data_IF_901948584039
#
_entry.id   IF_901948584039
#
_cell.length_a   1.000
_cell.length_b   1.000
_cell.length_c   1.000
_cell.angle_alpha   90.00
_cell.angle_beta   90.00
_cell.angle_gamma   90.00
#
_symmetry.space_group_name_H-M   'P 1'
#
loop_
_entity.id
_entity.type
_entity.pdbx_description
1 polymer ?
#
# COMPACT_ATOMS: atom_id res chain seq x y z
N UNK A 1 19.82 -17.40 -3.14
CA UNK A 1 20.40 -16.41 -2.53
C UNK A 1 19.23 -15.04 -3.12
N UNK A 2 18.14 -15.17 -2.58
CA UNK A 2 17.34 -13.77 -3.37
C UNK A 2 16.30 -13.37 -1.71
N UNK A 3 15.90 -14.07 -0.90
CA UNK A 3 14.94 -13.85 0.04
C UNK A 3 15.03 -12.68 0.59
N UNK A 4 16.30 -12.13 0.30
CA UNK A 4 16.52 -10.03 0.97
C UNK A 4 15.53 -9.05 0.53
N UNK A 5 15.16 -9.74 -0.67
CA UNK A 5 14.57 -8.37 -1.48
C UNK A 5 12.97 -8.45 -1.61
N UNK A 6 11.88 -9.75 -1.03
CA UNK A 6 11.18 -9.96 -1.07
C UNK A 6 10.03 -9.19 0.02
N UNK A 7 9.13 -8.29 -0.22
CA UNK A 7 8.58 -8.05 1.09
C UNK A 7 7.69 -8.86 2.03
N UNK A 8 7.61 -8.63 3.08
CA UNK A 8 7.09 -9.81 3.86
C UNK A 8 5.37 -9.80 3.87
N UNK A 9 4.92 -11.01 4.31
CA UNK A 9 3.80 -11.19 4.57
C UNK A 9 2.95 -9.89 5.31
N UNK A 10 2.97 -8.89 5.58
CA UNK A 10 2.95 -7.99 6.70
C UNK A 10 2.98 -6.78 6.10
N UNK A 11 3.78 -6.54 5.26
CA UNK A 11 3.86 -5.61 4.21
C UNK A 11 3.03 -5.83 3.02
N UNK A 12 2.65 -6.72 2.47
CA UNK A 12 1.41 -7.03 1.72
C UNK A 12 0.53 -6.62 2.06
N UNK A 13 0.25 -7.11 3.04
CA UNK A 13 -0.74 -6.54 4.06
C UNK A 13 -1.72 -5.51 4.18
N UNK A 14 -0.44 -4.86 4.88
CA UNK A 14 -0.57 -3.46 5.11
C UNK A 14 -0.63 -2.65 3.40
N UNK A 15 -0.13 -3.22 2.60
CA UNK A 15 -0.11 -2.26 0.93
C UNK A 15 -1.64 -2.79 0.21
N UNK A 16 -2.38 -4.19 0.59
CA UNK A 16 -3.40 -4.35 0.23
C UNK A 16 -4.68 -3.75 0.66
N UNK A 17 -4.39 -3.20 2.41
CA UNK A 17 -5.35 -2.31 3.26
C UNK A 17 -5.01 -0.61 2.35
N UNK A 18 -4.02 -0.34 2.63
CA UNK A 18 -3.64 1.30 1.86
C UNK A 18 -4.44 1.41 0.42
N UNK A 19 -4.03 0.74 -0.55
CA UNK A 19 -4.95 0.69 -1.72
C UNK A 19 -6.54 0.10 -1.42
N UNK A 20 -6.84 -0.32 -0.92
CA UNK A 20 -8.32 -0.42 -1.23
C UNK A 20 -8.96 0.79 -0.20
N UNK A 21 -8.50 1.12 1.42
CA UNK A 21 -8.53 2.53 1.40
C UNK A 21 -8.30 3.65 0.22
N UNK A 22 -7.14 3.59 0.11
CA UNK A 22 -6.77 4.87 -1.14
C UNK A 22 -8.14 4.38 -2.44
N UNK A 23 -8.56 3.79 -2.84
CA UNK A 23 -9.90 3.58 -3.85
C UNK A 23 -11.03 4.06 -2.78
N UNK A 24 -11.37 3.51 -2.19
CA UNK A 24 -12.73 4.02 -1.40
C UNK A 24 -12.21 5.48 -0.84
N UNK A 25 -11.42 6.38 -0.77
CA UNK A 25 -10.92 7.36 -0.65
C UNK A 25 -11.00 8.43 -2.11
N UNK A 26 -10.59 7.81 -2.95
CA UNK A 26 -10.40 8.28 -4.09
C UNK A 26 -12.11 7.91 -4.77
N UNK A 27 -12.59 7.53 -4.57
CA UNK A 27 -14.40 7.45 -4.46
C UNK A 27 -15.01 8.85 -4.24
N UNK A 28 -14.45 8.73 -3.17
CA UNK A 28 -14.97 10.53 -2.00
C UNK A 28 -14.76 11.70 -2.42
N UNK A 29 -13.04 11.77 -3.48
CA UNK A 29 -12.35 12.62 -4.32
C UNK A 29 -11.39 13.11 -3.19
N UNK A 30 -11.41 12.19 -2.02
CA UNK A 30 -10.17 12.88 -0.99
C UNK A 30 -8.63 12.10 -1.13
N UNK A 31 -8.17 12.98 -1.32
CA UNK A 31 -6.54 12.44 -1.86
C UNK A 31 -5.68 12.35 -0.42
N UNK A 32 -6.03 12.30 1.02
CA UNK A 32 -5.41 11.65 1.75
C UNK A 32 -6.43 11.57 2.56
N UNK A 33 -6.30 10.12 3.24
CA UNK A 33 -7.49 9.36 4.57
C UNK A 33 -6.27 8.73 5.73
N UNK A 34 -7.00 8.66 6.81
CA UNK A 34 -6.36 7.75 7.84
C UNK A 34 -7.20 6.36 8.09
N UNK A 35 -6.14 5.92 7.81
CA UNK A 35 -6.11 4.15 8.05
C UNK A 35 -5.43 3.85 9.36
N UNK A 36 -6.13 3.34 10.22
CA UNK A 36 -5.68 2.67 11.54
C UNK A 36 -4.74 4.17 12.01
N UNK A 37 -5.86 5.02 12.10
CA UNK A 37 -5.00 5.85 12.81
C UNK A 37 -3.64 6.98 12.63
N UNK A 38 -3.18 6.14 11.23
CA UNK A 38 -2.21 6.96 10.27
C UNK A 38 -2.90 7.89 9.20
N UNK A 39 -2.37 8.74 9.16
CA UNK A 39 -2.39 9.38 8.02
C UNK A 39 -1.77 8.91 7.18
N UNK A 40 -2.85 8.34 6.12
CA UNK A 40 -1.88 8.31 4.36
C UNK A 40 -2.08 8.98 3.58
N UNK A 41 -1.06 9.27 3.04
CA UNK A 41 -0.94 10.75 2.25
C UNK A 41 -0.12 9.72 1.05
N UNK A 42 -0.53 10.52 -0.19
CA UNK A 42 -0.58 10.05 -1.69
C UNK A 42 1.34 9.21 -2.03
N UNK A 43 1.63 9.70 -1.25
CA UNK A 43 3.04 9.16 -1.15
C UNK A 43 3.30 7.81 -0.88
N UNK A 44 2.71 7.71 0.67
CA UNK A 44 2.47 5.91 0.83
C UNK A 44 1.40 5.13 0.41
N UNK A 45 0.54 5.90 -0.40
CA UNK A 45 -0.49 4.64 -1.08
C UNK A 45 0.40 4.88 -2.70
N UNK A 46 1.58 5.47 -3.15
CA UNK A 46 2.28 5.02 -4.03
C UNK A 46 3.48 3.72 -3.27
N UNK A 47 3.95 4.07 -2.50
CA UNK A 47 4.77 3.09 -1.77
C UNK A 47 3.78 1.56 -1.66
N UNK A 48 2.89 1.68 -1.18
CA UNK A 48 1.84 0.40 -1.02
C UNK A 48 1.72 -0.49 -2.51
N UNK A 49 1.28 0.49 -3.57
CA UNK A 49 1.73 0.08 -5.07
C UNK A 49 3.03 -0.76 -5.06
N UNK A 50 4.05 0.29 -5.54
CA UNK A 50 5.31 -0.70 -5.19
C UNK A 50 5.77 -1.81 -4.72
N UNK A 51 5.26 -2.04 -3.43
CA UNK A 51 5.41 -3.25 -2.48
C UNK A 51 4.51 -4.46 -3.41
N UNK A 52 3.46 -3.90 -3.76
CA UNK A 52 2.62 -4.88 -4.65
C UNK A 52 2.98 -5.49 -6.02
N UNK A 53 3.70 -4.56 -6.62
CA UNK A 53 4.50 -5.08 -7.89
C UNK A 53 5.43 -5.84 -7.67
N UNK A 54 6.83 -5.55 -6.85
CA UNK A 54 7.89 -6.09 -6.10
C UNK A 54 7.18 -7.73 -6.18
N UNK A 55 6.08 -7.96 -5.94
CA UNK A 55 5.56 -9.42 -5.56
C UNK A 55 5.44 -10.29 -6.77
N UNK A 56 4.88 -9.38 -7.88
CA UNK A 56 4.25 -10.01 -8.87
C UNK A 56 5.20 -9.77 -10.06
N UNK A 57 6.42 -9.61 -9.78
CA UNK A 57 7.49 -9.94 -11.04
C UNK A 57 8.72 -10.89 -10.60
N UNK A 58 8.16 -11.87 -9.34
CA UNK A 58 9.34 -13.24 -9.39
C UNK A 58 8.47 -14.60 -9.46
#
# INVERSE_FOLDING_TARGET
FNEAFSPSAQELEWAHKVVAAANDAATRGLSAFSLNGKMIDPPVVRRAHEILILVGNN
#
